data_IF_630598407006
#
_entry.id   IF_630598407006
#
_cell.length_a   1.000
_cell.length_b   1.000
_cell.length_c   1.000
_cell.angle_alpha   90.00
_cell.angle_beta   90.00
_cell.angle_gamma   90.00
#
_symmetry.space_group_name_H-M   'P 1'
#
loop_
_entity.id
_entity.type
_entity.pdbx_description
1 polymer ?
#
# COMPACT_ATOMS: atom_id res chain seq x y z
N UNK A 1 29.81 -1.84 -29.62
CA UNK A 1 30.11 -1.50 -27.90
C UNK A 1 28.85 -0.62 -26.78
N UNK A 2 28.00 -1.44 -26.28
CA UNK A 2 27.09 -0.31 -25.56
C UNK A 2 27.07 -0.89 -24.29
N UNK A 3 28.52 -0.55 -23.53
CA UNK A 3 28.42 -1.01 -21.89
C UNK A 3 28.18 -0.24 -21.14
N UNK A 4 27.04 0.36 -21.61
CA UNK A 4 26.11 1.26 -20.72
C UNK A 4 24.73 0.71 -20.34
N UNK A 5 24.24 -0.49 -20.87
CA UNK A 5 22.86 -1.19 -20.22
C UNK A 5 23.13 -1.89 -19.20
N UNK A 6 24.49 -2.00 -18.78
CA UNK A 6 24.59 -3.25 -17.49
C UNK A 6 24.81 -2.71 -16.22
N UNK A 7 24.65 -1.14 -16.19
CA UNK A 7 24.52 -0.39 -14.57
C UNK A 7 23.57 -1.31 -13.47
N UNK A 8 24.20 -2.43 -13.40
CA UNK A 8 23.70 -3.06 -11.65
C UNK A 8 23.75 -1.66 -11.00
N UNK A 9 22.94 -0.72 -10.25
CA UNK A 9 22.52 0.05 -9.31
C UNK A 9 22.79 -0.89 -8.06
N UNK A 10 23.84 -1.28 -7.24
CA UNK A 10 24.30 -1.43 -6.35
C UNK A 10 23.53 -0.60 -5.12
N UNK A 11 22.06 -0.86 -4.93
CA UNK A 11 21.53 0.14 -4.12
C UNK A 11 20.20 -0.66 -3.64
N UNK A 12 19.96 -0.02 -2.09
CA UNK A 12 18.70 -0.41 -1.50
C UNK A 12 17.39 0.50 -1.72
N UNK A 13 16.15 -0.20 -1.51
CA UNK A 13 15.28 0.37 -1.20
C UNK A 13 14.80 0.74 -0.01
N UNK A 14 14.24 1.73 0.90
CA UNK A 14 13.27 1.85 1.69
C UNK A 14 12.32 2.33 1.39
N UNK A 15 11.26 1.03 1.87
CA UNK A 15 9.73 1.06 1.61
C UNK A 15 9.28 2.02 2.63
N UNK A 16 8.24 2.73 2.91
CA UNK A 16 7.18 3.28 3.90
C UNK A 16 5.64 2.99 3.46
N UNK A 17 4.90 2.11 4.30
CA UNK A 17 3.78 1.94 4.10
C UNK A 17 3.30 2.65 4.91
N UNK A 18 2.28 3.36 4.91
CA UNK A 18 1.32 4.07 6.04
C UNK A 18 0.37 3.30 6.68
N UNK A 19 0.24 3.17 8.12
CA UNK A 19 -0.52 2.80 8.59
C UNK A 19 -2.02 2.99 8.33
N UNK A 20 -3.03 2.09 7.93
CA UNK A 20 -4.32 2.74 8.57
C UNK A 20 -5.05 3.74 7.83
N UNK A 21 -5.00 4.00 6.43
CA UNK A 21 -4.66 5.40 5.44
C UNK A 21 -6.26 5.39 5.66
N UNK A 22 -6.59 6.81 6.15
CA UNK A 22 -8.46 7.25 6.37
C UNK A 22 -8.89 7.26 4.87
N UNK A 23 -8.01 7.51 3.84
CA UNK A 23 -8.75 7.67 2.11
C UNK A 23 -9.21 6.53 2.23
N UNK A 24 -10.04 6.51 1.54
CA UNK A 24 -11.07 5.20 0.74
C UNK A 24 -11.51 5.14 -0.65
N UNK A 25 -11.94 4.57 -1.15
CA UNK A 25 -12.45 4.43 -2.90
C UNK A 25 -13.50 3.39 -3.02
N UNK A 26 -13.38 3.29 -4.04
CA UNK A 26 -14.73 2.36 -4.77
C UNK A 26 -13.79 1.38 -5.36
N UNK A 27 -14.75 0.23 -5.69
CA UNK A 27 -14.68 -0.93 -6.68
C UNK A 27 -16.54 -0.73 -7.40
N UNK A 28 -16.49 -0.62 -8.52
CA UNK A 28 -17.42 -0.98 -9.62
C UNK A 28 -17.04 -1.68 -10.61
N UNK A 29 -17.81 -2.63 -10.77
CA UNK A 29 -17.92 -3.16 -12.16
C UNK A 29 -18.26 -2.14 -13.73
N UNK A 30 -17.14 -2.45 -14.53
CA UNK A 30 -17.20 -1.69 -15.99
C UNK A 30 -18.14 -2.46 -16.71
N UNK A 31 -17.94 -3.54 -17.16
CA UNK A 31 -19.25 -4.43 -17.32
C UNK A 31 -19.95 -5.77 -17.06
N UNK A 32 -20.72 -7.11 -17.58
CA UNK A 32 -21.10 -8.02 -17.12
C UNK A 32 -19.94 -8.67 -17.18
N UNK A 33 -19.26 -8.79 -18.28
CA UNK A 33 -18.23 -9.94 -18.24
C UNK A 33 -17.30 -10.37 -17.11
N UNK A 34 -16.89 -11.43 -16.54
CA UNK A 34 -16.32 -11.41 -14.94
C UNK A 34 -14.63 -11.21 -15.78
N UNK A 35 -14.25 -11.74 -16.99
CA UNK A 35 -13.05 -11.51 -17.31
C UNK A 35 -12.29 -10.14 -17.51
N UNK A 36 -13.16 -8.66 -17.71
CA UNK A 36 -12.90 -7.50 -17.22
C UNK A 36 -12.51 -7.03 -16.38
N UNK A 37 -11.38 -6.66 -16.04
CA UNK A 37 -10.92 -5.70 -14.56
C UNK A 37 -12.01 -4.52 -14.24
N UNK A 38 -12.32 -4.52 -13.13
CA UNK A 38 -13.52 -3.26 -12.67
C UNK A 38 -12.51 -1.85 -12.45
N UNK A 39 -13.41 -1.14 -12.38
CA UNK A 39 -13.11 0.12 -11.89
C UNK A 39 -12.79 0.29 -10.54
N UNK A 40 -11.12 0.84 -10.05
CA UNK A 40 -10.91 0.52 -8.81
C UNK A 40 -10.14 2.13 -8.47
N UNK A 41 -11.08 2.75 -7.75
CA UNK A 41 -10.24 3.81 -6.82
C UNK A 41 -9.96 3.37 -5.63
N UNK A 42 -9.06 3.91 -4.98
CA UNK A 42 -8.18 4.08 -3.65
C UNK A 42 -8.25 5.83 -2.91
N UNK A 43 -8.44 6.61 -3.66
CA UNK A 43 -8.21 8.15 -4.01
C UNK A 43 -7.15 8.42 -2.52
N UNK A 44 -5.67 7.96 -2.79
CA UNK A 44 -4.74 8.22 -2.17
C UNK A 44 -4.40 9.52 -1.79
N UNK A 45 -4.27 9.76 -0.48
CA UNK A 45 -4.36 11.59 0.32
C UNK A 45 -5.45 12.23 -0.34
N UNK A 46 -6.70 11.52 -0.79
CA UNK A 46 -8.00 12.60 -0.44
C UNK A 46 -8.25 12.67 1.11
N UNK A 47 -7.21 12.09 2.07
CA UNK A 47 -7.41 13.10 3.46
C UNK A 47 -6.04 13.17 3.86
N UNK A 48 -6.46 14.89 4.40
CA UNK A 48 -4.81 15.66 4.09
C UNK A 48 -4.18 14.87 5.36
N UNK A 49 -4.42 14.22 6.43
CA UNK A 49 -3.87 12.95 7.59
C UNK A 49 -2.56 12.23 6.96
N UNK A 50 -3.10 11.56 5.62
CA UNK A 50 -2.54 10.32 5.34
C UNK A 50 -1.35 11.17 4.50
N UNK A 51 -1.68 12.18 3.99
CA UNK A 51 -0.16 13.10 3.66
C UNK A 51 0.66 13.22 4.28
N UNK A 52 0.02 14.20 5.67
CA UNK A 52 1.16 14.61 6.60
C UNK A 52 1.80 13.18 6.91
N UNK A 53 1.08 11.73 7.78
CA UNK A 53 1.81 10.69 7.89
C UNK A 53 2.82 10.55 6.73
N UNK A 54 2.92 10.70 5.39
CA UNK A 54 4.05 9.98 4.68
C UNK A 54 4.95 11.23 4.60
N UNK A 55 4.72 12.39 5.20
CA UNK A 55 5.73 13.18 5.07
C UNK A 55 6.36 12.87 6.80
N UNK A 56 5.79 12.62 7.80
CA UNK A 56 6.74 11.91 8.61
C UNK A 56 7.52 11.22 8.66
N UNK A 57 7.03 10.02 7.70
CA UNK A 57 7.51 8.35 7.54
C UNK A 57 8.70 9.12 6.58
N UNK A 58 8.52 9.75 5.72
CA UNK A 58 9.44 10.32 5.04
C UNK A 58 10.82 11.10 5.93
N UNK A 59 10.56 11.56 6.80
CA UNK A 59 11.52 12.79 7.94
C UNK A 59 12.33 11.99 8.88
N UNK A 60 11.78 10.38 8.90
CA UNK A 60 11.81 9.24 9.59
C UNK A 60 13.16 8.83 8.73
N UNK A 61 12.65 8.70 7.42
CA UNK A 61 13.37 7.52 7.25
C UNK A 61 14.86 8.76 6.52
N UNK A 62 14.65 9.85 6.20
CA UNK A 62 15.55 10.74 6.40
C UNK A 62 16.42 10.85 7.34
N UNK A 63 16.33 10.67 8.56
CA UNK A 63 16.97 11.13 9.73
C UNK A 63 17.62 9.52 10.31
N UNK A 64 16.74 8.26 9.69
CA UNK A 64 17.61 6.97 9.58
C UNK A 64 18.97 6.72 8.70
N UNK A 65 18.67 7.46 7.03
CA UNK A 65 19.53 7.43 6.73
C UNK A 65 21.09 8.29 6.94
N UNK A 66 20.70 9.00 7.59
CA UNK A 66 21.61 10.24 7.90
C UNK A 66 22.52 9.59 9.47
N UNK A 67 21.76 8.58 10.31
CA UNK A 67 22.54 8.03 11.47
C UNK A 67 23.64 7.22 11.37
N UNK A 68 24.81 7.17 12.35
CA UNK A 68 25.73 6.77 12.42
C UNK A 68 25.99 5.00 12.26
N UNK A 69 24.70 4.40 12.53
CA UNK A 69 24.27 3.00 12.47
C UNK A 69 24.16 2.84 10.93
N UNK A 70 23.52 3.71 10.23
CA UNK A 70 23.72 3.82 8.55
C UNK A 70 24.77 4.23 7.94
N UNK A 71 25.48 4.54 8.14
CA UNK A 71 26.78 5.04 7.93
C UNK A 71 27.74 4.37 6.84
N UNK A 72 27.36 2.95 7.44
CA UNK A 72 28.11 1.93 6.26
C UNK A 72 27.55 1.56 5.14
N UNK A 73 26.26 2.19 4.60
CA UNK A 73 25.22 1.72 3.95
C UNK A 73 24.86 2.89 2.73
N UNK A 74 25.91 3.98 3.56
CA UNK A 74 25.68 5.33 2.32
C UNK A 74 26.78 5.49 1.82
N UNK A 75 27.16 6.05 0.52
CA UNK A 75 28.11 6.94 0.14
C UNK A 75 28.46 8.04 0.67
N UNK A 76 29.89 8.25 1.26
CA UNK A 76 30.13 9.44 2.13
C UNK A 76 29.25 10.62 1.18
N UNK A 77 29.64 11.14 0.18
CA UNK A 77 29.15 12.30 -0.51
C UNK A 77 27.86 12.36 -1.32
N UNK A 78 27.11 10.90 -1.08
CA UNK A 78 25.55 10.84 -1.70
C UNK A 78 24.91 12.05 -0.10
N UNK A 79 24.30 13.10 -1.04
CA UNK A 79 23.13 13.77 0.17
C UNK A 79 22.03 12.34 -0.33
N UNK A 80 21.03 13.06 0.56
CA UNK A 80 19.58 12.24 1.35
C UNK A 80 18.84 12.79 -0.08
N UNK A 81 19.27 14.32 -0.55
CA UNK A 81 18.63 15.21 -1.71
C UNK A 81 18.37 14.27 -2.91
N UNK A 82 19.63 13.75 -3.02
CA UNK A 82 19.98 13.32 -4.42
C UNK A 82 19.30 12.08 -4.79
N UNK A 83 18.99 11.10 -3.58
CA UNK A 83 18.14 9.62 -3.56
C UNK A 83 16.98 9.81 -3.60
N UNK A 84 16.68 10.78 -3.03
CA UNK A 84 14.84 11.85 -3.01
C UNK A 84 14.84 11.79 -4.63
N UNK A 85 15.52 12.84 -5.62
CA UNK A 85 15.55 13.24 -6.48
C UNK A 85 15.75 12.06 -7.74
N UNK A 86 16.04 10.56 -7.18
CA UNK A 86 16.62 9.56 -8.19
C UNK A 86 15.45 8.91 -8.06
N UNK A 87 14.37 8.92 -6.85
CA UNK A 87 13.33 8.39 -6.63
C UNK A 87 11.91 8.72 -7.17
N UNK A 88 12.03 10.21 -7.16
CA UNK A 88 11.02 10.89 -7.87
C UNK A 88 11.21 10.35 -9.80
N UNK A 89 12.32 10.23 -10.10
CA UNK A 89 12.49 10.36 -12.03
C UNK A 89 11.91 8.45 -11.70
N UNK A 90 12.03 7.81 -10.92
CA UNK A 90 11.74 6.06 -11.03
C UNK A 90 10.50 6.32 -11.51
N UNK A 91 10.74 5.26 -12.32
CA UNK A 91 9.05 4.13 -13.08
C UNK A 91 8.24 4.01 -11.99
N UNK A 92 8.03 4.33 -10.68
CA UNK A 92 7.65 3.64 -9.85
C UNK A 92 5.96 3.00 -10.15
N UNK A 93 5.34 4.58 -10.96
CA UNK A 93 3.61 4.75 -10.85
C UNK A 93 3.56 5.40 -12.50
N UNK A 94 2.48 5.54 -12.54
CA UNK A 94 2.58 6.41 -13.89
C UNK A 94 1.90 7.91 -13.49
N UNK A 95 2.10 8.17 -12.06
CA UNK A 95 1.57 9.47 -11.98
C UNK A 95 2.47 10.28 -12.14
N UNK A 96 2.07 12.24 -12.71
CA UNK A 96 2.51 12.95 -13.80
C UNK A 96 4.05 13.45 -12.10
N UNK A 97 4.71 14.02 -12.73
CA UNK A 97 6.19 14.55 -12.16
C UNK A 97 6.15 16.13 -11.98
N UNK A 98 5.89 16.56 -10.44
CA UNK A 98 5.71 18.34 -10.30
C UNK A 98 6.66 18.25 -10.23
N UNK A 99 7.36 19.76 -10.94
CA UNK A 99 8.63 20.74 -10.79
C UNK A 99 8.61 20.75 -8.95
N UNK A 100 9.91 20.71 -8.66
CA UNK A 100 10.55 20.49 -7.09
C UNK A 100 9.68 19.28 -6.34
N UNK A 101 9.45 17.67 -7.11
CA UNK A 101 8.47 17.33 -6.33
C UNK A 101 9.73 16.72 -4.98
N UNK A 102 11.27 16.62 -5.45
CA UNK A 102 12.11 16.24 -4.39
C UNK A 102 12.35 17.29 -3.61
N UNK A 103 12.13 18.30 -3.73
CA UNK A 103 11.93 19.42 -2.72
C UNK A 103 11.30 19.79 -1.58
N UNK A 104 10.16 19.23 -2.31
CA UNK A 104 8.86 19.78 -0.82
C UNK A 104 8.19 17.93 -0.85
N UNK A 105 8.14 17.72 0.87
CA UNK A 105 7.95 15.69 0.95
C UNK A 105 6.57 15.36 0.73
N UNK A 106 5.58 16.67 0.83
CA UNK A 106 4.10 16.18 0.24
C UNK A 106 3.95 16.29 -1.28
N UNK A 107 5.22 17.17 -2.02
CA UNK A 107 4.72 16.15 -3.76
C UNK A 107 5.09 15.25 -4.12
N UNK A 108 6.33 15.13 -3.13
CA UNK A 108 7.24 13.45 -3.26
C UNK A 108 5.94 12.52 -2.64
N UNK A 109 5.77 12.61 -1.76
CA UNK A 109 4.81 11.90 -1.17
C UNK A 109 3.77 11.38 -2.22
N UNK A 110 3.07 12.72 -2.82
CA UNK A 110 2.14 12.60 -4.10
C UNK A 110 2.22 11.79 -5.57
N UNK A 111 3.53 12.54 -5.88
CA UNK A 111 4.10 11.93 -7.22
C UNK A 111 4.24 10.38 -7.30
N UNK A 112 5.36 9.80 -6.16
CA UNK A 112 5.84 8.35 -5.91
C UNK A 112 4.95 7.42 -5.19
N UNK A 113 3.67 8.07 -4.68
CA UNK A 113 2.65 6.67 -3.56
C UNK A 113 2.48 5.54 -4.94
N UNK A 114 2.29 4.37 -4.22
CA UNK A 114 2.17 3.14 -4.92
C UNK A 114 1.35 2.76 -3.81
N UNK A 115 0.92 1.52 -4.38
CA UNK A 115 0.58 0.40 -3.61
C UNK A 115 1.40 -0.57 -3.23
N UNK A 116 1.71 -0.90 -1.95
CA UNK A 116 2.11 -2.00 -1.78
C UNK A 116 1.47 -3.36 -1.77
N UNK A 117 0.38 -3.53 -2.37
CA UNK A 117 -0.50 -4.53 -2.47
C UNK A 117 -1.58 -5.39 -1.11
N UNK A 118 -2.03 -4.30 -0.06
CA UNK A 118 -2.35 -4.51 1.12
C UNK A 118 -3.40 -3.52 0.95
N UNK A 119 -3.87 -3.63 -0.18
CA UNK A 119 -5.65 -3.07 -0.24
C UNK A 119 -6.54 -4.25 0.56
N UNK A 120 -7.92 -3.51 0.92
CA UNK A 120 -8.65 -4.78 1.80
C UNK A 120 -9.87 -3.49 1.51
N UNK A 121 -11.02 -4.23 1.92
CA UNK A 121 -12.41 -3.92 1.95
C UNK A 121 -13.15 -4.19 1.00
N UNK A 122 -14.38 -2.88 0.55
CA UNK A 122 -15.05 -3.76 -0.32
C UNK A 122 -16.78 -5.06 0.09
N UNK A 123 -16.32 -5.61 1.64
CA UNK A 123 -17.36 -6.60 1.74
C UNK A 123 -17.29 -6.16 4.00
N UNK A 124 -17.48 -4.98 4.02
CA UNK A 124 -17.05 -5.37 5.23
C UNK A 124 -17.94 -5.96 6.21
N UNK A 125 -17.59 -6.33 7.23
CA UNK A 125 -18.56 -6.76 8.55
C UNK A 125 -19.89 -5.73 8.72
N UNK A 126 -20.85 -5.96 8.95
CA UNK A 126 -21.99 -5.26 9.68
C UNK A 126 -22.55 -4.30 8.08
N UNK A 127 -22.16 -4.39 6.87
CA UNK A 127 -22.41 -4.02 6.42
C UNK A 127 -22.74 -4.78 4.93
N UNK A 128 -21.96 -5.68 4.32
CA UNK A 128 -21.97 -6.77 3.25
C UNK A 128 -22.32 -8.27 4.17
N UNK A 129 -21.44 -8.14 5.01
CA UNK A 129 -21.37 -9.91 5.79
C UNK A 129 -22.10 -9.76 7.45
N UNK A 130 -22.54 -10.38 7.73
CA UNK A 130 -23.13 -10.57 9.64
C UNK A 130 -21.67 -11.02 9.72
N UNK A 131 -21.71 -10.70 11.47
CA UNK A 131 -20.05 -10.60 12.31
C UNK A 131 -19.87 -12.26 12.29
N UNK A 132 -20.70 -13.46 11.80
CA UNK A 132 -20.18 -14.55 11.06
C UNK A 132 -19.78 -14.82 9.69
N UNK A 133 -19.86 -14.01 9.13
CA UNK A 133 -19.18 -13.60 7.71
C UNK A 133 -20.06 -14.11 6.55
N UNK A 134 -21.58 -14.67 7.09
CA UNK A 134 -22.60 -14.42 5.85
C UNK A 134 -23.22 -13.10 5.79
N UNK A 135 -23.12 -13.87 4.20
CA UNK A 135 -23.85 -12.27 3.54
C UNK A 135 -25.18 -12.39 3.73
N UNK A 136 -25.29 -10.69 3.84
CA UNK A 136 -26.63 -10.47 4.89
C UNK A 136 -28.14 -10.46 3.69
N UNK A 137 -29.07 -11.10 4.08
CA UNK A 137 -30.31 -11.23 3.38
C UNK A 137 -30.15 -12.78 2.41
N UNK A 138 -28.61 -13.46 2.24
CA UNK A 138 -28.33 -14.98 1.23
C UNK A 138 -28.28 -15.56 1.72
N UNK A 139 -29.09 -16.75 2.17
CA UNK A 139 -28.60 -18.14 2.67
C UNK A 139 -27.49 -18.53 2.09
N UNK A 140 -26.72 -19.74 2.93
CA UNK A 140 -25.42 -20.65 2.63
C UNK A 140 -24.52 -19.81 2.23
N UNK A 141 -24.35 -18.31 1.98
CA UNK A 141 -23.29 -18.03 1.46
C UNK A 141 -22.19 -17.07 2.44
N UNK A 142 -21.15 -17.21 2.49
CA UNK A 142 -19.97 -16.50 3.44
C UNK A 142 -18.96 -15.65 2.47
N UNK A 143 -18.34 -14.58 2.87
CA UNK A 143 -17.22 -13.90 2.33
C UNK A 143 -16.01 -14.33 3.20
N UNK A 144 -14.69 -14.81 2.63
CA UNK A 144 -13.82 -15.16 3.89
C UNK A 144 -12.52 -14.61 3.24
N UNK A 145 -12.28 -13.51 2.96
CA UNK A 145 -10.91 -13.17 2.66
C UNK A 145 -10.65 -11.20 3.08
N UNK A 146 -10.01 -10.98 2.68
CA UNK A 146 -9.17 -9.14 3.11
C UNK A 146 -10.49 -8.12 2.84
N UNK A 147 -11.20 -8.95 1.97
CA UNK A 147 -12.38 -7.44 1.70
C UNK A 147 -13.32 -7.42 3.41
N UNK A 148 -13.15 -8.19 3.86
CA UNK A 148 -14.20 -7.96 5.27
C UNK A 148 -13.39 -7.21 6.28
N UNK A 149 -12.20 -7.00 5.68
CA UNK A 149 -11.77 -5.71 7.09
C UNK A 149 -11.68 -4.76 6.96
N UNK A 150 -12.16 -3.97 7.71
CA UNK A 150 -12.25 -2.39 7.90
C UNK A 150 -11.05 -1.23 8.40
N UNK A 151 -9.98 -2.07 8.42
CA UNK A 151 -8.71 -1.51 8.39
C UNK A 151 -7.25 -2.96 8.44
N UNK A 152 -6.11 -2.26 7.51
CA UNK A 152 -5.34 -3.34 7.24
C UNK A 152 -4.66 -4.01 8.48
N UNK A 153 -4.69 -5.16 8.94
CA UNK A 153 -4.29 -5.87 10.01
C UNK A 153 -2.43 -5.75 9.77
N UNK A 154 -1.99 -5.04 11.08
CA UNK A 154 -0.32 -4.95 11.07
C UNK A 154 0.46 -4.38 9.57
N UNK A 155 1.13 -4.46 9.50
CA UNK A 155 2.09 -4.06 8.43
C UNK A 155 2.26 -5.07 7.06
N UNK A 156 2.10 -6.17 7.42
CA UNK A 156 1.81 -7.17 5.99
C UNK A 156 0.56 -8.03 6.52
N UNK A 157 -0.35 -7.98 5.47
CA UNK A 157 -1.77 -8.54 6.02
C UNK A 157 -2.01 -10.24 5.91
N UNK A 158 -0.80 -10.81 4.88
CA UNK A 158 -1.09 -12.20 4.30
C UNK A 158 -1.09 -13.42 5.49
N UNK A 159 -0.20 -13.15 6.74
CA UNK A 159 -0.53 -14.23 7.94
C UNK A 159 -2.11 -13.89 8.72
N UNK A 160 -2.69 -12.74 8.70
CA UNK A 160 -3.58 -12.44 9.29
C UNK A 160 -4.84 -13.15 8.32
N UNK A 161 -4.91 -12.75 6.41
CA UNK A 161 -5.63 -13.58 6.05
C UNK A 161 -5.55 -14.83 6.23
N UNK A 162 -4.35 -15.46 5.90
CA UNK A 162 -4.33 -17.06 5.97
C UNK A 162 -4.96 -17.34 7.31
N UNK A 163 -4.82 -16.95 8.06
CA UNK A 163 -5.19 -17.05 9.92
C UNK A 163 -6.88 -17.34 9.66
N UNK A 164 -7.71 -15.97 9.09
CA UNK A 164 -8.91 -16.12 9.36
C UNK A 164 -9.63 -17.12 8.37
N UNK A 165 -9.13 -17.56 7.10
CA UNK A 165 -9.65 -18.45 6.33
C UNK A 165 -9.38 -20.16 7.08
N UNK A 166 -8.56 -20.35 7.90
CA UNK A 166 -8.11 -21.12 8.70
C UNK A 166 -9.57 -21.72 9.52
N UNK A 167 -9.34 -20.62 10.34
CA UNK A 167 -10.00 -20.22 12.04
C UNK A 167 -11.66 -20.19 11.23
N UNK A 168 -12.49 -19.68 10.57
CA UNK A 168 -13.56 -19.73 9.81
C UNK A 168 -13.89 -21.33 9.21
N UNK A 169 -12.98 -22.00 9.01
CA UNK A 169 -13.17 -23.22 8.33
C UNK A 169 -13.12 -24.44 9.55
N UNK A 170 -12.65 -23.88 10.42
CA UNK A 170 -12.64 -24.61 11.50
C UNK A 170 -13.80 -24.20 12.47
N UNK A 171 -14.53 -23.30 12.32
CA UNK A 171 -15.94 -22.91 12.84
C UNK A 171 -16.90 -23.55 11.74
N UNK A 172 -16.58 -23.05 10.85
CA UNK A 172 -17.92 -23.98 9.94
C UNK A 172 -18.24 -25.61 10.29
N UNK A 173 -17.08 -26.02 10.31
CA UNK A 173 -16.97 -27.70 10.41
C UNK A 173 -17.84 -28.22 12.02
N UNK A 174 -17.59 -26.71 12.82
CA UNK A 174 -18.00 -26.88 14.12
C UNK A 174 -19.78 -26.67 14.00
N UNK A 175 -20.28 -26.37 12.82
CA UNK A 175 -21.87 -26.06 13.34
C UNK A 175 -22.41 -26.53 12.49
N UNK A 176 -22.12 -28.19 11.93
CA UNK A 176 -22.11 -29.36 11.20
C UNK A 176 -22.65 -30.25 12.41
#
# INVERSE_FOLDING_TARGET
MNTMMKATVRGGIILEKIKGPISTGHLKLRTTNPEDNPYVTFNYFEEPEDLQRCVEGMRTIIKVINSKAFSKFRFPHIRVQLLIDMMVYSPVNLRPRHVGASIFLEQFCIDTVMTIWHYHGGCHVGRVVEPDYKVIGVDGLRIIDGSTFNHSPGTNPQATVMMLGRYMGEKILGER
#
